data_IF_128609510121
#
_entry.id   IF_128609510121
#
_cell.length_a   1.000
_cell.length_b   1.000
_cell.length_c   1.000
_cell.angle_alpha   90.00
_cell.angle_beta   90.00
_cell.angle_gamma   90.00
#
_symmetry.space_group_name_H-M   'P 1'
#
loop_
_entity.id
_entity.type
_entity.pdbx_description
1 polymer ?
#
# COMPACT_ATOMS: atom_id res chain seq x y z
N UNK A 1 5.56 -24.58 14.03
CA UNK A 1 6.83 -24.13 14.45
C UNK A 1 7.29 -23.02 13.60
N UNK A 2 7.44 -21.65 13.28
CA UNK A 2 7.91 -20.22 14.40
C UNK A 2 6.58 -20.06 13.69
N UNK A 3 5.27 -19.18 14.67
CA UNK A 3 6.41 -17.89 15.59
C UNK A 3 5.85 -16.77 15.51
N UNK A 4 4.40 -16.47 15.54
CA UNK A 4 4.21 -15.16 16.03
C UNK A 4 4.72 -14.33 15.32
N UNK A 5 3.85 -13.71 13.70
CA UNK A 5 3.81 -12.58 13.18
C UNK A 5 3.35 -11.80 13.75
N UNK A 6 3.36 -10.54 14.36
CA UNK A 6 3.18 -9.56 14.81
C UNK A 6 3.29 -8.74 13.47
N UNK A 7 1.77 -8.13 12.72
CA UNK A 7 1.52 -7.67 11.39
C UNK A 7 2.27 -6.32 11.29
N UNK A 8 3.58 -6.90 11.25
CA UNK A 8 4.72 -6.00 10.19
C UNK A 8 4.70 -6.31 9.01
N UNK A 9 4.65 -5.29 8.87
CA UNK A 9 4.75 -5.12 6.40
C UNK A 9 5.82 -5.56 5.94
N UNK A 10 6.22 -6.42 5.00
CA UNK A 10 7.13 -7.42 4.38
C UNK A 10 7.31 -6.34 3.46
N UNK A 11 9.45 -5.84 3.83
CA UNK A 11 9.86 -4.78 2.80
C UNK A 11 9.88 -5.46 1.02
N UNK A 12 10.04 -6.94 1.25
CA UNK A 12 10.42 -7.66 -0.07
C UNK A 12 9.21 -7.47 -1.05
N UNK A 13 7.85 -7.63 -0.25
CA UNK A 13 6.76 -7.92 -1.04
C UNK A 13 6.30 -6.41 -1.08
N UNK A 14 6.60 -5.62 -0.10
CA UNK A 14 6.02 -3.79 -0.78
C UNK A 14 6.77 -3.52 -2.14
N UNK A 15 8.30 -3.48 -1.62
CA UNK A 15 9.24 -3.14 -2.84
C UNK A 15 9.43 -3.81 -3.81
N UNK A 16 8.99 -5.35 -4.08
CA UNK A 16 9.10 -6.22 -5.31
C UNK A 16 8.64 -5.52 -6.12
N UNK A 17 7.52 -5.03 -6.62
CA UNK A 17 6.85 -4.51 -7.89
C UNK A 17 7.02 -2.81 -7.55
N UNK A 18 7.65 -2.29 -8.88
CA UNK A 18 7.69 -1.10 -9.41
C UNK A 18 6.18 -0.28 -9.66
N UNK A 19 4.89 -1.57 -10.39
CA UNK A 19 3.96 -0.54 -10.11
C UNK A 19 3.01 -0.86 -8.52
N UNK A 20 3.57 -1.84 -7.87
CA UNK A 20 2.83 -1.25 -6.86
C UNK A 20 3.12 0.10 -5.60
N UNK A 21 4.34 0.71 -5.90
CA UNK A 21 5.17 1.50 -5.50
C UNK A 21 4.37 2.73 -5.94
N UNK A 22 4.14 3.06 -7.38
CA UNK A 22 3.71 3.83 -8.22
C UNK A 22 2.43 3.92 -7.85
N UNK A 23 1.68 2.92 -7.68
CA UNK A 23 0.46 3.45 -6.89
C UNK A 23 0.00 3.90 -5.66
N UNK A 24 1.11 3.09 -4.46
CA UNK A 24 0.96 3.56 -3.45
C UNK A 24 1.57 5.37 -3.13
N UNK A 25 2.54 5.36 -3.95
CA UNK A 25 2.86 7.15 -4.27
C UNK A 25 1.93 8.22 -4.82
N UNK A 26 0.87 7.47 -5.69
CA UNK A 26 -0.58 8.00 -6.43
C UNK A 26 -1.12 8.38 -4.84
N UNK A 27 -1.73 7.41 -4.57
CA UNK A 27 -2.42 7.40 -3.40
C UNK A 27 -2.34 7.98 -1.93
N UNK A 28 -0.85 8.45 -1.67
CA UNK A 28 -0.29 9.15 -0.80
C UNK A 28 -0.25 10.51 -0.74
N UNK A 29 -0.34 10.82 -1.86
CA UNK A 29 -0.43 12.45 -3.05
C UNK A 29 -2.08 12.62 -2.66
N UNK A 30 -3.02 11.82 -3.29
CA UNK A 30 -4.05 12.28 -3.30
C UNK A 30 -5.14 11.71 -2.19
N UNK A 31 -4.64 11.21 -1.41
CA UNK A 31 -5.53 11.19 0.22
C UNK A 31 -6.33 9.71 0.17
N UNK A 32 -7.41 10.06 -0.98
CA UNK A 32 -8.29 8.63 -1.56
C UNK A 32 -8.44 8.77 -3.31
N UNK A 33 -8.81 7.48 -4.05
CA UNK A 33 -9.33 7.29 -5.17
C UNK A 33 -9.79 5.77 -5.77
N UNK A 34 -10.86 6.33 -6.73
CA UNK A 34 -10.93 5.41 -7.42
C UNK A 34 -10.42 4.47 -8.15
N UNK A 35 -10.55 3.19 -8.48
CA UNK A 35 -9.30 2.36 -9.53
C UNK A 35 -9.08 2.67 -10.50
N UNK A 36 -10.02 3.77 -11.20
CA UNK A 36 -10.03 3.97 -12.58
C UNK A 36 -9.21 5.19 -12.70
N UNK A 37 -9.36 6.03 -11.03
CA UNK A 37 -8.57 7.11 -11.12
C UNK A 37 -7.36 6.82 -11.19
N UNK A 38 -6.38 5.85 -10.62
CA UNK A 38 -5.42 5.30 -10.13
C UNK A 38 -5.05 4.46 -11.33
N UNK A 39 -5.76 3.96 -12.06
CA UNK A 39 -5.21 3.57 -13.00
C UNK A 39 -4.90 4.82 -14.07
N UNK A 40 -5.37 5.64 -14.47
CA UNK A 40 -5.65 6.81 -15.26
C UNK A 40 -3.85 7.43 -14.68
N UNK A 41 -3.64 7.65 -13.41
CA UNK A 41 -2.47 8.48 -12.46
C UNK A 41 -1.38 7.92 -13.37
N UNK A 42 -1.91 6.31 -12.91
CA UNK A 42 -0.31 5.30 -12.69
C UNK A 42 -0.17 4.96 -14.39
N UNK A 43 -0.91 5.26 -15.32
CA UNK A 43 -0.86 4.96 -16.84
C UNK A 43 -0.76 3.17 -17.03
N UNK A 44 -1.57 2.49 -15.87
CA UNK A 44 -1.55 1.02 -15.93
C UNK A 44 -3.06 0.80 -16.09
N UNK A 45 -3.31 -0.32 -16.40
CA UNK A 45 -4.50 -1.28 -16.73
C UNK A 45 -5.42 -1.02 -15.30
N UNK A 46 -6.24 -1.46 -15.64
CA UNK A 46 -7.30 -1.84 -14.27
C UNK A 46 -6.92 -2.92 -13.30
N UNK A 47 -7.00 -3.92 -14.39
CA UNK A 47 -6.60 -5.56 -13.15
C UNK A 47 -5.11 -5.39 -13.36
N UNK A 48 -4.40 -4.48 -13.00
CA UNK A 48 -2.96 -4.52 -12.88
C UNK A 48 -3.14 -3.06 -11.57
N UNK A 49 -3.60 -2.52 -11.93
CA UNK A 49 -4.05 -1.41 -10.26
C UNK A 49 -4.54 -2.52 -9.45
N UNK A 50 -5.71 -2.76 -9.99
CA UNK A 50 -6.37 -3.72 -8.95
C UNK A 50 -5.44 -4.78 -8.23
N UNK A 51 -4.94 -5.18 -8.67
CA UNK A 51 -4.05 -6.82 -8.17
C UNK A 51 -3.48 -5.49 -6.93
N UNK A 52 -2.18 -4.47 -7.47
CA UNK A 52 -1.44 -3.97 -6.59
C UNK A 52 -2.39 -3.13 -5.62
N UNK A 53 -3.92 -3.07 -5.84
CA UNK A 53 -4.25 -2.16 -4.57
C UNK A 53 -4.65 -3.20 -3.41
N UNK A 54 -5.41 -4.49 -3.82
CA UNK A 54 -5.56 -5.69 -3.54
C UNK A 54 -4.33 -6.20 -2.65
N UNK A 55 -3.06 -6.34 -2.51
CA UNK A 55 -1.50 -6.27 -2.00
C UNK A 55 -1.60 -5.46 -1.21
N UNK A 56 -1.79 -4.08 -1.38
CA UNK A 56 -1.39 -3.11 -0.74
C UNK A 56 -2.06 -2.76 0.47
N UNK A 57 -3.14 -3.14 0.35
CA UNK A 57 -4.71 -3.69 1.33
C UNK A 57 -4.40 -4.43 2.26
N UNK A 58 -3.74 -5.58 1.91
CA UNK A 58 -3.34 -7.04 2.47
C UNK A 58 -2.40 -6.79 3.12
N UNK A 59 -1.39 -5.87 3.22
CA UNK A 59 -0.36 -5.20 4.05
C UNK A 59 -0.69 -4.20 5.23
N UNK A 60 -1.98 -4.14 4.89
CA UNK A 60 -2.30 -2.78 5.36
C UNK A 60 -2.23 -1.71 5.75
N UNK A 61 -1.66 -0.93 4.34
CA UNK A 61 -1.03 0.19 3.81
C UNK A 61 -2.41 1.14 3.02
N UNK A 62 -3.62 0.21 2.54
CA UNK A 62 -4.87 0.77 2.12
C UNK A 62 -5.63 0.28 2.74
N UNK A 63 -6.79 1.12 3.08
CA UNK A 63 -8.20 0.86 3.38
C UNK A 63 -9.17 1.21 2.45
N UNK A 64 -10.29 -0.02 1.80
CA UNK A 64 -11.56 -0.21 1.00
C UNK A 64 -12.71 0.84 1.36
N UNK A 65 -13.30 1.87 0.90
CA UNK A 65 -14.15 2.13 1.32
C UNK A 65 -15.28 2.05 0.52
N UNK A 66 -16.52 1.66 0.81
CA UNK A 66 -17.54 1.88 -0.52
C UNK A 66 -18.71 2.44 -0.48
N UNK A 67 -18.83 2.67 -1.23
CA UNK A 67 -19.83 4.16 -1.10
C UNK A 67 -20.53 3.14 -2.79
N UNK A 68 -22.13 2.74 -2.56
CA UNK A 68 -22.51 2.14 -3.47
C UNK A 68 -21.71 1.19 -4.06
N UNK A 69 -21.96 1.46 -5.39
CA UNK A 69 -20.96 0.45 -6.41
C UNK A 69 -19.55 0.89 -6.04
N UNK A 70 -19.34 2.31 -5.47
CA UNK A 70 -18.13 2.67 -6.14
C UNK A 70 -17.21 2.67 -4.89
N UNK A 71 -15.57 1.72 -4.99
CA UNK A 71 -14.59 1.92 -4.39
C UNK A 71 -13.44 2.81 -4.40
N UNK A 72 -13.35 2.90 -3.15
CA UNK A 72 -12.31 4.32 -3.44
C UNK A 72 -11.59 3.78 -2.18
N UNK A 73 -10.24 3.59 -1.79
CA UNK A 73 -8.93 3.13 -1.59
C UNK A 73 -8.10 4.56 -0.87
N UNK A 74 -7.86 4.35 0.13
CA UNK A 74 -7.03 5.54 0.88
C UNK A 74 -6.17 5.20 1.72
N UNK A 75 -5.17 5.60 1.86
CA UNK A 75 -4.34 5.29 2.30
C UNK A 75 -4.34 5.53 3.85
N UNK A 76 -3.43 4.69 4.39
CA UNK A 76 -3.68 4.10 6.63
C UNK A 76 -3.23 4.51 7.08
N UNK A 77 -1.77 5.54 6.57
CA UNK A 77 -0.30 5.80 7.33
C UNK A 77 -0.12 7.27 7.21
N UNK A 78 0.25 8.02 7.54
CA UNK A 78 0.79 9.14 7.62
C UNK A 78 2.23 9.35 6.99
N UNK A 79 3.43 8.22 7.66
CA UNK A 79 4.68 8.20 7.10
C UNK A 79 4.77 6.30 7.04
N UNK A 80 5.65 6.25 5.95
CA UNK A 80 6.35 4.52 5.85
C UNK A 80 7.89 4.97 5.90
N UNK A 81 7.99 4.28 6.57
CA UNK A 81 9.39 4.43 6.77
C UNK A 81 9.95 2.83 6.75
N UNK A 82 11.40 2.82 5.62
CA UNK A 82 12.13 1.13 5.81
C UNK A 82 13.41 1.46 5.52
N UNK A 83 14.02 0.63 6.42
CA UNK A 83 15.44 1.31 6.87
C UNK A 83 16.13 -0.11 6.83
N UNK A 84 17.19 0.21 6.47
CA UNK A 84 18.28 -1.12 6.12
C UNK A 84 18.98 -1.13 7.29
N UNK A 85 18.98 -2.01 7.69
CA UNK A 85 20.45 -1.71 9.12
C UNK A 85 21.89 -2.58 8.78
N UNK A 86 23.04 -2.08 8.70
CA UNK A 86 23.81 -3.56 8.72
C UNK A 86 23.96 -4.58 9.46
N UNK A 87 24.34 -5.69 9.12
CA UNK A 87 24.14 -6.87 10.53
C UNK A 87 22.46 -6.76 11.30
N UNK A 88 21.24 -6.44 10.58
CA UNK A 88 20.78 -6.71 10.87
C UNK A 88 18.92 -6.65 10.22
N UNK A 89 19.13 -6.59 8.53
CA UNK A 89 18.45 -6.43 7.88
C UNK A 89 17.68 -5.41 7.39
N UNK A 90 15.87 -5.70 7.12
CA UNK A 90 15.25 -4.87 6.86
C UNK A 90 14.13 -4.58 7.51
N UNK A 91 13.76 -3.58 8.22
CA UNK A 91 12.49 -2.88 8.89
C UNK A 91 11.36 -2.16 8.23
N UNK A 92 10.36 -2.49 8.30
CA UNK A 92 9.46 -1.33 7.81
C UNK A 92 8.30 -0.94 8.93
N UNK A 93 8.47 0.25 8.93
CA UNK A 93 8.06 0.83 10.27
C UNK A 93 6.71 1.64 9.66
N UNK A 94 5.66 1.69 10.30
CA UNK A 94 4.69 2.72 9.71
C UNK A 94 3.70 4.00 10.99
N UNK A 95 3.78 5.18 10.56
CA UNK A 95 2.76 5.50 11.81
C UNK A 95 1.69 6.25 10.81
N UNK A 96 0.84 5.41 11.50
CA UNK A 96 -0.80 5.62 10.91
C UNK A 96 -1.41 6.43 11.29
N UNK A 97 -2.41 6.78 10.38
CA UNK A 97 -3.02 8.09 10.12
C UNK A 97 -4.16 8.36 11.18
N UNK A 98 -4.23 9.51 12.02
CA UNK A 98 -5.23 9.64 12.89
C UNK A 98 -6.55 10.05 12.36
N UNK A 99 -6.91 9.39 11.37
CA UNK A 99 -8.63 9.55 10.86
C UNK A 99 -9.44 8.74 11.50
#
# INVERSE_FOLDING_TARGET
MSGDRRGGIDAEELLGSRGRIRVLRVLAESGGLNITEVARKTGMNYTSVERHLEKLKGLGLLREKRYGKIRIFEATFRTVVIRFERGKGVRVEKTPDRT
#
